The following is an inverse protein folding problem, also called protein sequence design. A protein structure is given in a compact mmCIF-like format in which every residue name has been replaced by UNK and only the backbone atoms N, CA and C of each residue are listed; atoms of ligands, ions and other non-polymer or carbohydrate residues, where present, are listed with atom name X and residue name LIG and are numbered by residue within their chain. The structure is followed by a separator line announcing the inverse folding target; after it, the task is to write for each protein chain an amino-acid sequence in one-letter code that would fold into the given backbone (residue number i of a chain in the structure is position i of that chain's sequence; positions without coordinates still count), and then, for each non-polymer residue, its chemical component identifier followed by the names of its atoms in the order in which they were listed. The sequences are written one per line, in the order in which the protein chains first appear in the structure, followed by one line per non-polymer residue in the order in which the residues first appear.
data_IF_228302397186
#
_entry.id   IF_228302397186
#
_cell.length_a   1.000
_cell.length_b   1.000
_cell.length_c   1.000
_cell.angle_alpha   90.00
_cell.angle_beta   90.00
_cell.angle_gamma   90.00
#
_symmetry.space_group_name_H-M   'P 1'
#
loop_
_entity.id
_entity.type
_entity.pdbx_description
1 polymer ?
#
# COMPACT_ATOMS: atom_id res chain seq x y z
N UNK A 1 9.41 1.72 -13.65
CA UNK A 1 7.88 1.03 -13.13
C UNK A 1 8.56 2.09 -11.44
N UNK A 2 7.63 2.59 -10.71
CA UNK A 2 7.89 3.21 -9.74
C UNK A 2 6.66 3.23 -8.79
N UNK A 3 7.16 2.78 -7.32
CA UNK A 3 6.00 2.61 -6.29
C UNK A 3 5.14 3.56 -6.03
N UNK A 4 3.88 3.45 -5.67
CA UNK A 4 2.90 4.88 -5.93
C UNK A 4 2.48 5.11 -4.25
N UNK A 5 2.57 4.22 -3.37
CA UNK A 5 2.16 3.96 -1.94
C UNK A 5 2.78 3.02 -1.17
N UNK A 6 3.80 3.83 -0.36
CA UNK A 6 4.92 2.89 0.37
C UNK A 6 4.23 2.65 1.53
N UNK A 7 3.82 1.58 2.29
CA UNK A 7 4.01 0.97 3.66
C UNK A 7 4.84 0.62 4.56
N UNK A 8 5.64 1.42 5.31
CA UNK A 8 7.07 0.81 5.33
C UNK A 8 7.36 0.04 6.78
N UNK A 9 7.90 -1.18 6.83
CA UNK A 9 8.35 -1.86 7.77
C UNK A 9 10.14 -2.18 7.88
N UNK A 10 10.15 -2.69 9.20
CA UNK A 10 11.53 -2.64 9.43
C UNK A 10 12.22 -4.04 9.41
N UNK A 11 13.26 -4.74 9.39
CA UNK A 11 14.10 -5.71 9.62
C UNK A 11 15.13 -5.58 10.09
N UNK A 12 15.63 -6.15 10.91
CA UNK A 12 17.35 -6.11 11.12
C UNK A 12 18.51 -5.87 10.07
N UNK A 13 18.86 -5.13 10.48
CA UNK A 13 19.97 -4.61 9.00
C UNK A 13 21.61 -4.87 9.31
N UNK A 14 22.18 -5.39 9.28
CA UNK A 14 22.32 -6.31 7.55
C UNK A 14 21.17 -7.86 7.99
N UNK A 15 20.10 -8.25 7.13
CA UNK A 15 19.27 -9.14 7.07
C UNK A 15 19.85 -10.21 6.23
N UNK A 16 20.30 -11.49 6.67
CA UNK A 16 20.77 -12.53 5.51
C UNK A 16 19.39 -13.41 5.34
N UNK A 17 19.01 -12.91 3.70
CA UNK A 17 18.35 -13.29 2.74
C UNK A 17 18.97 -13.56 1.51
N UNK A 18 18.41 -14.63 0.95
CA UNK A 18 19.04 -14.95 -0.17
C UNK A 18 17.45 -14.85 -1.05
N UNK A 19 17.64 -14.74 -2.06
CA UNK A 19 16.76 -14.37 -3.52
C UNK A 19 15.80 -16.31 -4.09
N UNK A 20 16.83 -16.89 -4.07
CA UNK A 20 16.71 -18.27 -4.32
C UNK A 20 15.85 -18.93 -3.60
N UNK A 21 16.49 -18.87 -2.14
CA UNK A 21 15.53 -19.67 -0.70
C UNK A 21 14.62 -19.10 -0.62
N UNK A 22 14.36 -17.69 -0.57
CA UNK A 22 13.24 -16.85 -0.69
C UNK A 22 12.08 -17.63 -1.30
N UNK A 23 12.51 -17.62 -2.76
CA UNK A 23 11.71 -17.96 -3.96
C UNK A 23 10.86 -19.64 -3.79
N UNK A 24 12.28 -20.14 -3.01
CA UNK A 24 11.45 -21.62 -2.82
C UNK A 24 10.67 -21.81 -1.63
N UNK A 25 10.72 -20.66 -0.55
CA UNK A 25 9.67 -20.59 0.65
C UNK A 25 8.09 -20.33 0.12
N UNK A 26 8.43 -19.41 -0.99
CA UNK A 26 7.17 -19.21 -1.08
C UNK A 26 6.51 -19.56 -2.40
N UNK A 27 7.36 -20.67 -2.73
CA UNK A 27 7.03 -21.58 -3.99
C UNK A 27 5.25 -22.46 -3.25
N UNK A 28 4.74 -22.87 -2.30
CA UNK A 28 3.80 -23.41 -1.35
C UNK A 28 2.37 -22.23 -1.98
N UNK A 29 2.92 -21.24 -2.09
CA UNK A 29 1.44 -20.09 -2.20
C UNK A 29 2.14 -19.28 -3.34
N UNK A 30 2.54 -19.84 -4.52
CA UNK A 30 2.54 -19.28 -5.55
C UNK A 30 0.69 -19.44 -6.34
N UNK A 31 0.65 -17.83 -6.77
CA UNK A 31 -0.31 -17.86 -7.25
C UNK A 31 -1.02 -18.95 -8.38
N UNK A 32 -2.42 -19.27 -8.02
CA UNK A 32 -3.10 -19.93 -9.25
C UNK A 32 -4.36 -19.03 -9.49
N UNK A 33 -5.12 -19.52 -10.23
CA UNK A 33 -6.64 -18.62 -10.80
C UNK A 33 -7.76 -18.94 -9.61
N UNK A 34 -9.05 -18.42 -8.68
CA UNK A 34 -9.57 -18.81 -8.27
C UNK A 34 -10.21 -19.70 -8.48
N UNK A 35 -10.46 -20.94 -7.72
CA UNK A 35 -11.98 -21.80 -8.24
C UNK A 35 -13.04 -21.60 -8.64
N UNK A 36 -13.57 -22.51 -9.11
CA UNK A 36 -15.66 -22.03 -9.43
C UNK A 36 -16.05 -21.66 -7.82
N UNK A 37 -15.92 -22.23 -6.66
CA UNK A 37 -16.60 -22.22 -5.83
C UNK A 37 -15.60 -21.10 -4.37
N UNK A 38 -14.63 -20.74 -4.97
CA UNK A 38 -13.79 -19.96 -3.83
C UNK A 38 -13.78 -18.32 -4.82
N UNK A 39 -14.16 -17.39 -3.57
CA UNK A 39 -14.92 -15.85 -3.85
C UNK A 39 -13.24 -15.03 -3.92
N UNK A 40 -12.41 -15.83 -3.31
CA UNK A 40 -11.19 -14.65 -3.04
C UNK A 40 -9.87 -16.01 -3.18
N UNK A 41 -9.29 -15.77 -4.26
CA UNK A 41 -7.77 -16.08 -4.02
C UNK A 41 -6.60 -15.54 -3.89
N UNK A 42 -5.55 -15.34 -3.28
CA UNK A 42 -4.32 -14.78 -3.57
C UNK A 42 -3.02 -15.78 -3.36
N UNK A 43 -1.94 -15.42 -4.25
CA UNK A 43 -0.28 -15.89 -3.84
C UNK A 43 0.42 -15.36 -5.04
N UNK A 44 1.55 -15.43 -4.36
CA UNK A 44 3.04 -14.75 -5.18
C UNK A 44 2.96 -15.49 -6.35
N UNK A 45 3.25 -14.11 -7.40
CA UNK A 45 3.70 -13.97 -9.09
C UNK A 45 4.94 -13.89 -9.55
N UNK A 46 5.43 -14.39 -10.41
CA UNK A 46 6.57 -13.96 -10.24
C UNK A 46 6.72 -12.06 -11.31
N UNK A 47 7.29 -11.23 -11.01
CA UNK A 47 7.54 -10.06 -11.28
C UNK A 47 6.90 -9.72 -13.05
N UNK A 48 7.69 -10.59 -13.85
CA UNK A 48 7.67 -11.38 -15.13
C UNK A 48 7.50 -12.31 -15.94
N UNK A 49 6.71 -12.96 -16.62
CA UNK A 49 6.68 -13.94 -17.22
C UNK A 49 7.86 -14.79 -17.66
N UNK A 50 7.42 -15.92 -16.90
CA UNK A 50 8.66 -16.95 -16.70
C UNK A 50 9.67 -16.87 -15.82
N UNK A 51 10.28 -15.74 -15.24
CA UNK A 51 10.82 -15.22 -14.00
C UNK A 51 10.20 -16.26 -12.70
N UNK A 52 11.65 -15.71 -11.81
CA UNK A 52 11.38 -16.44 -10.37
C UNK A 52 10.15 -15.42 -9.83
N UNK A 53 9.53 -15.95 -8.45
CA UNK A 53 8.98 -15.34 -7.40
C UNK A 53 9.62 -14.31 -6.77
N UNK A 54 11.06 -14.15 -6.68
CA UNK A 54 11.73 -13.30 -6.33
C UNK A 54 12.41 -13.17 -7.39
N UNK A 55 12.47 -11.57 -8.00
CA UNK A 55 13.23 -10.78 -9.03
C UNK A 55 14.25 -10.03 -7.76
N UNK A 56 15.75 -10.33 -8.24
CA UNK A 56 16.58 -10.31 -7.56
C UNK A 56 17.76 -9.51 -8.14
N UNK A 57 17.90 -7.97 -8.22
CA UNK A 57 19.10 -7.21 -8.38
C UNK A 57 19.30 -6.29 -7.67
N UNK A 58 20.87 -6.04 -7.71
CA UNK A 58 21.86 -5.44 -6.95
C UNK A 58 21.58 -5.89 -5.23
N UNK A 59 21.12 -6.88 -5.10
CA UNK A 59 20.80 -7.19 -3.35
C UNK A 59 19.55 -6.76 -3.10
N UNK A 60 18.89 -5.84 -4.27
CA UNK A 60 17.19 -5.78 -3.82
C UNK A 60 16.39 -6.86 -4.46
N UNK A 61 15.65 -7.00 -3.36
CA UNK A 61 14.53 -7.70 -4.31
C UNK A 61 12.86 -7.19 -4.54
N UNK A 62 12.27 -7.66 -5.40
CA UNK A 62 10.94 -7.45 -5.52
C UNK A 62 9.97 -8.41 -5.29
N UNK A 63 8.92 -8.51 -5.26
CA UNK A 63 8.22 -9.50 -4.92
C UNK A 63 6.46 -9.44 -5.49
N UNK A 64 5.67 -9.93 -6.00
CA UNK A 64 4.34 -9.36 -6.43
C UNK A 64 3.26 -10.81 -6.04
N UNK A 65 2.45 -9.90 -4.70
CA UNK A 65 1.09 -10.43 -4.76
C UNK A 65 0.09 -10.02 -5.49
N UNK A 66 -0.44 -11.30 -6.21
CA UNK A 66 -1.64 -11.16 -6.58
C UNK A 66 -2.84 -11.87 -6.29
N UNK A 67 -4.06 -10.85 -6.22
CA UNK A 67 -5.44 -11.11 -5.43
C UNK A 67 -6.44 -11.47 -6.88
N UNK A 68 -7.02 -12.35 -6.69
CA UNK A 68 -7.76 -12.54 -7.75
C UNK A 68 -9.15 -12.76 -7.05
N UNK A 69 -10.12 -12.06 -7.52
CA UNK A 69 -11.45 -11.97 -6.73
C UNK A 69 -12.76 -12.03 -7.24
N UNK A 70 -13.96 -12.97 -7.26
CA UNK A 70 -15.14 -12.80 -7.83
C UNK A 70 -15.90 -11.36 -7.57
N UNK A 71 -16.90 -11.01 -8.73
CA UNK A 71 -17.56 -9.93 -8.44
C UNK A 71 -18.76 -10.85 -8.36
N UNK A 72 -19.73 -10.51 -7.55
CA UNK A 72 -20.91 -10.58 -6.91
C UNK A 72 -21.74 -9.14 -6.35
N UNK A 73 -22.69 -8.66 -7.68
CA UNK A 73 -22.95 -7.73 -7.01
C UNK A 73 -24.02 -8.03 -6.02
N UNK A 74 -23.84 -7.42 -5.10
CA UNK A 74 -25.64 -7.25 -4.00
C UNK A 74 -26.54 -7.20 -4.47
N UNK A 75 -27.00 -6.15 -5.13
CA UNK A 75 -28.11 -6.51 -5.80
C UNK A 75 -28.44 -7.47 -6.66
N UNK A 76 -27.82 -7.92 -7.71
CA UNK A 76 -27.90 -9.08 -7.95
C UNK A 76 -28.60 -10.77 -7.51
N UNK A 77 -26.92 -10.40 -6.35
CA UNK A 77 -27.06 -12.15 -5.40
C UNK A 77 -29.34 -11.47 -4.89
N UNK A 78 -29.29 -10.13 -4.14
CA UNK A 78 -30.63 -10.04 -3.97
C UNK A 78 -32.03 -10.43 -4.44
N UNK A 79 -31.67 -10.18 -5.97
CA UNK A 79 -32.81 -9.83 -6.51
C UNK A 79 -32.88 -11.81 -7.19
N UNK A 80 -31.89 -12.61 -7.27
CA UNK A 80 -31.86 -13.61 -6.71
C UNK A 80 -32.61 -14.52 -5.87
N UNK A 81 -32.18 -13.91 -5.05
CA UNK A 81 -32.87 -14.65 -3.59
C UNK A 81 -34.35 -14.22 -3.66
N UNK A 82 -34.87 -12.79 -3.90
CA UNK A 82 -36.09 -12.78 -3.95
C UNK A 82 -37.08 -13.65 -5.14
N UNK A 83 -36.69 -13.87 -6.20
CA UNK A 83 -36.88 -14.73 -7.40
C UNK A 83 -36.70 -16.27 -6.62
N UNK A 84 -35.66 -16.58 -5.58
CA UNK A 84 -36.01 -17.98 -5.07
C UNK A 84 -37.40 -18.23 -3.74
N UNK A 85 -37.55 -16.87 -3.19
CA UNK A 85 -38.35 -16.94 -2.19
C UNK A 85 -39.84 -16.41 -3.03
N UNK A 86 -39.93 -16.05 -3.82
CA UNK A 86 -41.28 -16.15 -5.08
C UNK A 86 -42.02 -17.41 -5.47
N UNK A 87 -41.06 -17.78 -5.48
CA UNK A 87 -41.09 -19.59 -5.71
C UNK A 87 -41.48 -20.64 -4.59
N UNK A 88 -40.72 -19.81 -3.02
CA UNK A 88 -41.01 -20.90 -2.01
C UNK A 88 -42.73 -20.47 -1.90
N UNK A 89 -42.88 -19.59 -1.73
CA UNK A 89 -44.20 -18.50 -1.32
C UNK A 89 -45.26 -19.28 -2.14
N UNK A 90 -45.15 -19.51 -3.54
CA UNK A 90 -46.31 -20.44 -4.31
C UNK A 90 -46.24 -21.85 -3.95
N UNK A 91 -44.77 -22.33 -3.57
CA UNK A 91 -44.83 -23.78 -3.07
C UNK A 91 -45.62 -24.11 -1.88
N UNK A 92 -45.18 -23.17 -0.79
CA UNK A 92 -45.98 -23.08 0.60
C UNK A 92 -46.91 -22.40 1.23
N UNK A 93 -47.48 -21.42 0.33
CA UNK A 93 -48.39 -20.21 0.27
C UNK A 93 -48.39 -19.36 1.52
N UNK A 94 -46.84 -18.92 1.92
CA UNK A 94 -46.10 -18.35 2.88
C UNK A 94 -45.13 -17.52 2.45
N UNK A 95 -44.81 -16.09 2.77
CA UNK A 95 -43.49 -15.48 2.58
C UNK A 95 -42.28 -15.93 3.49
N UNK A 96 -41.43 -15.88 3.10
CA UNK A 96 -40.15 -16.74 3.89
C UNK A 96 -39.98 -15.68 4.82
N UNK A 97 -39.70 -15.91 6.21
CA UNK A 97 -38.81 -15.15 7.15
C UNK A 97 -38.04 -14.67 6.95
N UNK A 98 -37.33 -13.51 7.89
CA UNK A 98 -36.20 -13.46 8.01
C UNK A 98 -35.09 -14.34 8.02
N UNK A 99 -34.83 -15.41 8.61
CA UNK A 99 -34.20 -16.32 8.73
C UNK A 99 -33.80 -17.10 7.00
N UNK A 100 -35.00 -17.48 6.31
CA UNK A 100 -34.85 -18.39 5.68
C UNK A 100 -34.80 -17.51 4.34
N UNK A 101 -35.16 -16.24 3.98
CA UNK A 101 -34.39 -14.72 3.52
C UNK A 101 -33.13 -14.83 3.45
N UNK A 102 -32.41 -14.98 4.90
CA UNK A 102 -30.64 -15.00 4.58
C UNK A 102 -30.35 -16.10 4.02
N UNK A 103 -30.88 -17.36 4.41
CA UNK A 103 -30.05 -18.81 3.81
C UNK A 103 -30.89 -18.68 2.42
N UNK A 104 -31.81 -18.22 1.67
CA UNK A 104 -32.03 -17.99 0.23
C UNK A 104 -31.07 -16.66 -0.38
N UNK A 105 -30.68 -16.47 0.57
CA UNK A 105 -28.97 -15.44 -0.06
C UNK A 105 -28.29 -15.67 -0.29
N UNK A 106 -27.35 -16.90 0.72
CA UNK A 106 -26.56 -17.41 1.04
C UNK A 106 -26.53 -18.69 -0.30
N UNK A 107 -27.69 -19.03 -0.77
CA UNK A 107 -27.75 -20.12 -1.80
C UNK A 107 -27.72 -19.54 -3.20
N UNK A 108 -28.63 -18.15 -3.40
CA UNK A 108 -28.39 -17.17 -4.47
C UNK A 108 -26.80 -17.04 -4.91
N UNK A 109 -26.14 -16.75 -3.67
CA UNK A 109 -24.80 -16.31 -3.77
C UNK A 109 -23.95 -17.55 -4.34
N UNK A 110 -23.97 -18.42 -4.08
CA UNK A 110 -23.69 -20.09 -4.33
C UNK A 110 -24.03 -20.17 -5.29
N UNK A 111 -25.08 -19.91 -5.72
CA UNK A 111 -25.38 -20.61 -7.25
C UNK A 111 -24.69 -19.69 -8.07
N UNK A 112 -24.66 -18.39 -7.78
CA UNK A 112 -23.89 -17.47 -8.81
C UNK A 112 -22.55 -17.30 -9.32
N UNK A 113 -22.29 -17.79 -7.57
CA UNK A 113 -20.26 -17.63 -7.95
C UNK A 113 -19.81 -18.27 -8.94
N UNK A 114 -19.84 -19.46 -9.24
CA UNK A 114 -19.07 -20.07 -10.39
C UNK A 114 -19.45 -19.50 -11.73
N UNK A 115 -20.21 -18.38 -11.64
CA UNK A 115 -20.41 -17.56 -13.12
C UNK A 115 -20.43 -16.51 -12.92
N UNK A 116 -19.28 -16.10 -11.88
CA UNK A 116 -19.39 -14.47 -11.36
C UNK A 116 -17.62 -13.97 -12.25
N UNK A 117 -17.72 -12.99 -12.83
CA UNK A 117 -16.77 -12.69 -13.31
C UNK A 117 -15.52 -12.57 -12.41
N UNK A 118 -14.60 -12.54 -12.78
CA UNK A 118 -13.12 -12.44 -11.72
C UNK A 118 -12.09 -10.54 -11.90
N UNK A 119 -11.88 -10.00 -10.76
CA UNK A 119 -11.39 -9.06 -11.15
C UNK A 119 -9.91 -9.24 -10.23
N UNK A 120 -8.51 -9.27 -10.72
CA UNK A 120 -7.04 -9.31 -10.33
C UNK A 120 -6.63 -7.79 -10.06
N UNK A 121 -5.95 -7.72 -8.93
CA UNK A 121 -5.04 -6.70 -8.72
C UNK A 121 -3.84 -7.52 -7.98
N UNK A 122 -3.21 -6.53 -7.83
CA UNK A 122 -1.60 -6.63 -7.61
C UNK A 122 -1.13 -5.81 -6.45
N UNK A 123 -0.26 -6.35 -5.57
CA UNK A 123 0.64 -5.74 -4.88
C UNK A 123 2.45 -6.04 -4.84
N UNK A 124 2.92 -5.03 -4.89
CA UNK A 124 4.25 -5.32 -5.32
C UNK A 124 5.18 -4.65 -3.82
N UNK A 125 6.06 -5.50 -3.44
CA UNK A 125 6.66 -5.40 -1.93
C UNK A 125 8.30 -5.37 -2.56
N UNK A 126 9.11 -4.62 -2.41
CA UNK A 126 10.64 -4.01 -2.02
C UNK A 126 11.10 -4.87 -0.70
N UNK A 127 12.31 -5.35 -0.85
CA UNK A 127 12.85 -5.70 0.27
C UNK A 127 14.02 -5.38 0.08
N UNK A 128 14.75 -4.96 1.12
CA UNK A 128 16.44 -3.89 0.53
C UNK A 128 16.80 -4.91 2.34
N UNK A 129 17.41 -6.33 2.06
CA UNK A 129 18.12 -6.62 3.34
C UNK A 129 19.44 -6.21 3.96
N UNK A 130 20.26 -5.40 3.28
CA UNK A 130 21.38 -4.50 3.40
C UNK A 130 20.79 -3.15 4.45
N UNK A 131 20.10 -2.30 4.13
CA UNK A 131 19.52 -1.08 4.63
C UNK A 131 18.24 -1.73 5.73
N UNK A 132 17.68 -2.71 5.97
CA UNK A 132 16.49 -3.60 6.54
C UNK A 132 15.19 -2.93 6.11
N UNK A 133 14.83 -2.53 4.71
CA UNK A 133 13.54 -2.16 4.56
C UNK A 133 12.94 -3.26 3.91
N UNK A 134 11.30 -3.15 4.81
CA UNK A 134 10.45 -4.20 3.94
C UNK A 134 8.99 -3.05 3.09
N UNK A 135 8.97 -3.15 2.00
CA UNK A 135 7.92 -1.73 2.17
C UNK A 135 7.17 -2.57 1.06
N UNK A 136 5.89 -2.19 0.91
CA UNK A 136 4.59 -2.57 0.38
C UNK A 136 4.00 -1.50 -0.48
N UNK A 137 3.58 -1.26 -2.03
CA UNK A 137 3.15 -0.58 -2.44
C UNK A 137 1.54 -0.66 -2.25
N UNK A 138 1.01 0.10 -1.26
CA UNK A 138 -0.46 -0.40 -0.93
C UNK A 138 -1.00 0.93 -0.31
N UNK A 139 -1.93 1.32 -0.87
CA UNK A 139 -2.68 2.73 -0.34
C UNK A 139 -3.36 2.72 1.03
N UNK A 140 -3.32 1.23 1.63
CA UNK A 140 -3.92 1.32 2.48
C UNK A 140 -3.27 0.42 3.76
N UNK A 141 -2.89 0.13 5.31
CA UNK A 141 -2.44 -0.29 5.60
C UNK A 141 -2.99 -1.86 5.68
N UNK A 142 -4.53 -2.00 5.58
CA UNK A 142 -5.58 -3.02 5.83
C UNK A 142 -4.68 -4.13 4.78
N UNK A 143 -4.57 -3.50 3.24
CA UNK A 143 -3.52 -4.33 2.17
C UNK A 143 -2.30 -4.34 2.14
N UNK A 144 -1.91 -3.87 2.82
CA UNK A 144 -0.28 -4.43 2.95
C UNK A 144 -0.08 -5.78 4.74
N UNK A 145 -0.76 -5.77 5.34
CA UNK A 145 -1.62 -6.74 6.59
C UNK A 145 -1.61 -7.46 5.61
N UNK A 146 -1.98 -8.05 4.50
CA UNK A 146 -2.18 -9.18 3.84
C UNK A 146 -0.91 -9.81 3.06
N UNK A 147 -0.21 -8.83 3.02
CA UNK A 147 1.09 -9.13 2.15
C UNK A 147 2.24 -9.94 3.14
N UNK A 148 2.15 -9.13 4.40
CA UNK A 148 2.57 -9.62 5.67
C UNK A 148 1.90 -10.82 5.78
N UNK A 149 0.81 -10.95 6.34
CA UNK A 149 0.50 -12.43 6.45
C UNK A 149 0.96 -13.77 5.54
N UNK A 150 1.01 -13.35 4.28
CA UNK A 150 1.51 -14.40 3.60
C UNK A 150 2.67 -14.58 3.72
N UNK A 151 3.93 -13.49 3.93
CA UNK A 151 4.89 -13.70 4.11
C UNK A 151 5.20 -14.40 5.53
N UNK A 152 4.60 -13.56 6.37
CA UNK A 152 4.88 -14.40 7.54
C UNK A 152 4.46 -15.93 8.04
N UNK A 153 3.54 -16.23 6.66
CA UNK A 153 2.98 -17.95 6.80
C UNK A 153 3.98 -19.24 5.72
N UNK A 154 4.69 -17.85 4.94
CA UNK A 154 6.14 -18.79 4.19
C UNK A 154 7.04 -18.89 5.04
N UNK A 155 7.74 -17.22 5.58
CA UNK A 155 8.91 -17.60 5.96
C UNK A 155 9.05 -17.04 8.17
N UNK A 156 9.27 -18.99 8.36
CA UNK A 156 8.91 -18.43 9.90
C UNK A 156 9.99 -17.93 10.82
N UNK A 157 9.62 -16.86 11.80
CA UNK A 157 10.28 -15.64 12.08
C UNK A 157 11.09 -15.10 11.60
N UNK A 158 10.30 -14.34 10.58
CA UNK A 158 10.59 -13.51 9.60
C UNK A 158 10.71 -12.24 10.75
N UNK A 159 11.74 -11.27 11.04
CA UNK A 159 11.72 -10.51 12.21
C UNK A 159 11.57 -9.08 11.21
N UNK A 160 9.69 -8.82 11.39
CA UNK A 160 9.24 -7.55 10.56
C UNK A 160 8.63 -6.82 11.19
N UNK A 161 9.08 -5.53 11.71
CA UNK A 161 8.73 -4.50 12.87
C UNK A 161 8.03 -3.51 11.87
N UNK A 162 7.11 -2.70 12.71
CA UNK A 162 6.78 -1.69 12.19
C UNK A 162 8.00 -0.65 12.20
N UNK A 163 7.98 0.53 11.51
CA UNK A 163 8.91 1.67 11.78
C UNK A 163 8.34 2.50 12.42
N UNK A 164 9.20 2.72 13.46
CA UNK A 164 9.07 3.51 14.81
C UNK A 164 9.91 4.95 14.42
N UNK A 165 9.69 6.09 14.69
CA UNK A 165 10.52 7.20 14.83
C UNK A 165 10.42 7.80 16.05
N UNK A 166 11.37 8.89 16.54
CA UNK A 166 11.18 9.42 17.83
C UNK A 166 10.29 10.71 17.59
N UNK A 167 10.01 11.26 16.81
CA UNK A 167 9.56 12.33 16.37
C UNK A 167 8.38 11.89 15.67
N UNK A 168 6.65 12.18 16.79
CA UNK A 168 5.78 11.96 15.99
C UNK A 168 5.50 13.01 14.87
N UNK A 169 5.06 12.07 13.27
CA UNK A 169 5.20 12.63 12.17
C UNK A 169 4.06 13.54 12.44
N UNK A 170 3.10 13.98 13.07
CA UNK A 170 2.57 14.98 13.17
C UNK A 170 2.94 16.27 13.28
N UNK A 171 3.45 16.15 14.68
CA UNK A 171 4.65 17.10 15.16
C UNK A 171 5.79 17.83 14.63
N UNK A 172 6.39 16.83 13.62
CA UNK A 172 7.01 16.88 12.53
C UNK A 172 6.42 17.87 11.66
N UNK A 173 5.86 17.47 11.15
CA UNK A 173 5.17 17.83 9.81
C UNK A 173 3.85 19.41 10.19
N UNK A 174 3.22 19.24 11.72
CA UNK A 174 3.10 20.58 11.89
C UNK A 174 4.18 21.43 12.35
N UNK A 175 5.09 21.16 12.59
CA UNK A 175 6.34 22.32 12.77
C UNK A 175 6.72 22.42 11.29
N UNK A 176 6.94 21.53 10.58
CA UNK A 176 7.48 22.36 8.82
C UNK A 176 6.46 22.91 8.18
N UNK A 177 5.59 22.90 7.95
CA UNK A 177 4.55 23.58 8.07
C UNK A 177 4.49 24.80 8.66
N UNK A 178 4.51 25.00 9.75
CA UNK A 178 4.68 26.32 10.37
C UNK A 178 5.64 27.09 10.30
N UNK A 179 7.07 26.78 10.25
CA UNK A 179 8.56 27.47 9.65
C UNK A 179 8.37 27.40 8.08
N UNK A 180 7.72 26.37 7.32
CA UNK A 180 7.75 26.75 5.69
C UNK A 180 9.20 25.81 5.26
N UNK A 181 10.08 25.68 6.49
CA UNK A 181 11.29 24.56 5.90
C UNK A 181 10.75 23.41 6.71
N UNK A 182 11.44 22.37 5.93
CA UNK A 182 11.91 20.73 6.02
C UNK A 182 13.38 20.53 6.25
N UNK A 183 13.57 19.38 7.05
CA UNK A 183 15.00 19.89 7.16
C UNK A 183 15.80 18.41 5.58
N UNK A 184 17.01 18.36 5.50
CA UNK A 184 17.66 16.77 5.17
C UNK A 184 16.63 16.71 3.42
N UNK A 185 17.06 18.23 2.80
CA UNK A 185 16.60 18.23 1.49
C UNK A 185 15.14 18.34 1.23
N UNK A 186 13.99 18.23 1.95
CA UNK A 186 13.22 18.21 1.70
C UNK A 186 12.18 19.81 1.90
N UNK A 187 11.56 19.40 0.59
CA UNK A 187 10.81 20.96 0.35
C UNK A 187 9.30 20.80 0.71
N UNK A 188 8.75 21.71 1.35
CA UNK A 188 7.19 21.39 1.74
C UNK A 188 6.19 22.00 0.37
N UNK A 189 5.65 21.26 0.15
CA UNK A 189 4.86 21.70 -1.40
C UNK A 189 3.42 21.97 -0.86
N UNK A 190 2.24 22.23 -2.01
CA UNK A 190 1.33 23.10 -1.61
C UNK A 190 -0.06 22.48 -1.43
N UNK A 191 0.17 21.10 -0.83
CA UNK A 191 -1.21 20.45 -0.63
C UNK A 191 -0.34 19.89 0.80
N UNK A 192 -1.47 20.42 2.20
CA UNK A 192 -1.87 20.16 3.35
C UNK A 192 -2.97 20.06 3.84
N UNK A 193 -3.21 18.68 5.07
CA UNK A 193 -4.58 18.75 6.08
C UNK A 193 -4.06 19.37 6.95
N UNK A 194 -4.88 19.54 7.73
CA UNK A 194 -4.96 20.12 8.93
C UNK A 194 -6.29 19.43 9.81
N UNK A 195 -6.02 19.03 10.65
CA UNK A 195 -7.45 18.42 11.69
C UNK A 195 -7.35 18.96 13.06
N UNK A 196 -8.30 19.50 13.85
CA UNK A 196 -8.47 19.46 15.21
C UNK A 196 -8.43 18.41 16.69
N UNK A 197 -7.55 18.80 16.82
CA UNK A 197 -7.46 17.66 18.43
C UNK A 197 -8.69 17.37 19.19
N UNK A 198 -9.72 18.59 19.11
CA UNK A 198 -10.58 18.26 20.08
C UNK A 198 -11.34 17.43 19.34
N UNK A 199 -12.99 17.40 20.24
CA UNK A 199 -13.81 16.34 19.77
C UNK A 199 -15.01 16.36 18.24
N UNK A 200 -14.65 18.08 17.88
CA UNK A 200 -15.42 18.24 16.29
C UNK A 200 -14.67 17.76 15.10
N UNK A 201 -13.32 17.03 15.27
CA UNK A 201 -12.29 16.75 14.25
C UNK A 201 -12.22 17.65 13.11
N UNK A 202 -12.31 18.83 13.32
CA UNK A 202 -12.54 19.83 12.32
C UNK A 202 -11.62 20.34 11.14
N UNK A 203 -11.86 19.78 9.93
CA UNK A 203 -10.88 19.50 8.80
C UNK A 203 -10.57 20.23 8.01
N UNK A 204 -9.39 21.20 7.62
CA UNK A 204 -8.93 22.39 6.50
C UNK A 204 -8.22 21.74 5.84
N UNK A 205 -8.27 21.76 4.86
CA UNK A 205 -7.88 21.28 3.71
C UNK A 205 -6.70 22.23 2.67
N UNK A 206 -5.29 22.35 2.31
CA UNK A 206 -5.24 23.37 0.90
C UNK A 206 -4.71 22.52 -0.03
N UNK A 207 -5.14 22.62 -1.03
CA UNK A 207 -5.01 22.19 -2.27
C UNK A 207 -4.45 22.89 -3.56
N UNK A 208 -3.15 23.14 -4.06
CA UNK A 208 -2.52 23.62 -4.91
C UNK A 208 -2.44 25.09 -4.76
N UNK A 209 -2.56 24.67 -3.15
CA UNK A 209 -2.15 26.75 -2.56
C UNK A 209 -0.88 26.92 -2.32
N UNK A 210 -0.38 28.76 -2.12
CA UNK A 210 0.33 28.26 -1.52
C UNK A 210 0.41 28.42 0.26
N UNK A 211 1.42 27.72 0.87
CA UNK A 211 1.13 27.59 2.21
C UNK A 211 1.95 28.87 2.88
N UNK A 212 1.52 29.71 2.78
CA UNK A 212 1.80 31.31 3.28
C UNK A 212 1.72 30.78 5.03
N UNK A 213 3.23 30.99 5.69
CA UNK A 213 3.20 30.72 7.48
C UNK A 213 2.44 31.60 7.83
N UNK A 214 1.52 33.12 7.81
CA UNK A 214 0.74 33.60 8.04
C UNK A 214 -0.82 32.93 7.91
N UNK A 215 -1.01 32.10 7.07
CA UNK A 215 -2.75 32.18 6.91
C UNK A 215 -2.74 30.15 7.46
N UNK A 216 -1.16 29.61 7.34
CA UNK A 216 -1.18 28.40 8.21
C UNK A 216 -1.14 28.10 9.60
N UNK A 217 -0.56 29.19 10.25
CA UNK A 217 0.07 29.60 11.56
C UNK A 217 -1.35 30.01 12.17
N UNK A 218 -2.28 30.81 11.64
CA UNK A 218 -3.25 30.75 12.33
C UNK A 218 -4.42 29.54 12.44
N UNK A 219 -4.14 28.80 12.05
CA UNK A 219 -4.77 27.63 12.01
C UNK A 219 -4.13 26.67 13.34
N UNK A 220 -2.68 26.44 13.11
CA UNK A 220 -1.71 25.79 13.82
C UNK A 220 -2.01 26.56 15.55
N UNK A 221 -2.06 27.90 15.35
CA UNK A 221 -2.42 28.97 16.86
C UNK A 221 -3.66 28.29 17.44
N UNK A 222 -4.73 28.03 16.80
CA UNK A 222 -6.37 27.52 16.95
C UNK A 222 -6.59 25.74 17.16
N UNK A 223 -5.54 25.64 17.13
CA UNK A 223 -4.94 23.49 18.02
C UNK A 223 -5.26 22.76 16.61
N UNK A 224 -5.13 23.41 15.32
CA UNK A 224 -5.14 22.11 14.41
C UNK A 224 -3.67 21.55 13.80
N UNK A 225 -3.41 20.32 14.09
CA UNK A 225 -2.20 19.81 13.34
C UNK A 225 -2.24 19.17 12.24
N UNK A 226 -1.40 19.32 11.60
CA UNK A 226 -1.09 19.04 10.03
C UNK A 226 -0.91 16.70 10.30
N UNK A 227 -1.56 16.65 9.28
CA UNK A 227 -2.19 15.12 9.08
C UNK A 227 -1.50 14.45 8.08
N UNK A 228 -1.34 15.36 6.77
CA UNK A 228 -1.07 15.24 6.02
C UNK A 228 -0.31 16.03 5.08
N UNK A 229 0.93 16.17 4.66
CA UNK A 229 2.01 17.09 4.03
C UNK A 229 2.27 16.14 2.66
N UNK A 230 1.86 17.51 1.56
CA UNK A 230 3.01 16.97 -0.04
C UNK A 230 4.26 18.08 0.03
N UNK A 231 5.75 17.24 0.00
CA UNK A 231 6.54 17.15 -0.29
C UNK A 231 7.35 16.92 -0.94
N UNK A 232 8.69 17.30 -1.37
CA UNK A 232 9.64 17.09 -2.24
C UNK A 232 11.04 16.69 -2.02
N UNK A 233 11.25 15.33 -2.07
CA UNK A 233 12.89 15.16 -1.74
C UNK A 233 13.67 15.32 -2.62
N UNK A 234 15.22 16.15 -2.25
CA UNK A 234 16.21 16.90 -3.29
C UNK A 234 15.68 16.81 -4.85
N UNK A 235 14.66 17.82 -5.15
CA UNK A 235 13.36 17.92 -6.33
C UNK A 235 14.25 16.82 -6.84
N UNK A 236 13.41 15.76 -6.67
CA UNK A 236 13.95 14.23 -7.92
C UNK A 236 12.41 13.40 -7.12
N UNK A 237 11.63 13.19 -6.02
CA UNK A 237 10.76 12.91 -5.90
C UNK A 237 9.80 13.60 -5.16
N UNK A 238 8.87 13.59 -5.72
CA UNK A 238 7.50 14.20 -4.91
C UNK A 238 6.52 13.27 -3.95
N UNK A 239 6.04 14.02 -3.14
CA UNK A 239 4.86 12.41 -2.43
C UNK A 239 4.47 13.81 -1.05
N UNK A 240 3.31 12.73 -0.63
CA UNK A 240 2.75 12.93 0.70
C UNK A 240 3.00 12.11 1.54
N UNK A 241 3.29 12.76 3.24
CA UNK A 241 3.44 11.94 4.58
C UNK A 241 2.41 12.09 4.86
N UNK A 242 2.14 10.70 5.63
CA UNK A 242 0.89 10.48 6.77
C UNK A 242 1.17 10.84 8.14
N UNK A 243 0.11 11.02 8.75
CA UNK A 243 0.32 10.54 10.39
C UNK A 243 0.40 9.66 10.82
N UNK A 244 0.50 8.55 9.85
CA UNK A 244 0.85 7.23 9.73
C UNK A 244 2.27 6.45 9.40
N UNK A 245 2.73 7.24 9.11
CA UNK A 245 4.38 7.21 8.40
C UNK A 245 4.22 6.21 7.36
N UNK A 246 2.71 6.24 6.73
CA UNK A 246 2.64 6.09 5.16
C UNK A 246 3.12 7.22 4.28
N UNK A 247 3.96 6.94 2.87
CA UNK A 247 3.98 7.70 1.75
C UNK A 247 3.16 7.51 0.88
N UNK A 248 2.26 8.32 0.04
CA UNK A 248 2.03 8.21 -0.63
C UNK A 248 2.13 9.31 -2.16
N UNK A 249 1.03 8.73 -3.33
CA UNK A 249 1.24 9.78 -4.31
C UNK A 249 2.74 9.91 -4.66
N UNK A 250 3.54 9.26 -4.31
CA UNK A 250 4.85 8.94 -5.02
C UNK A 250 5.37 9.28 -6.30
N UNK A 251 5.97 9.78 -6.72
CA UNK A 251 6.13 10.53 -8.61
C UNK A 251 7.24 10.70 -8.25
N UNK A 252 8.47 9.77 -9.34
CA UNK A 252 9.71 10.47 -9.69
C UNK A 252 9.06 12.15 -10.43
N UNK A 253 10.27 12.51 -10.48
CA UNK A 253 10.17 14.31 -11.08
C UNK A 253 11.19 13.98 -12.42
N UNK A 254 10.86 14.98 -13.30
CA UNK A 254 11.89 14.55 -14.96
C UNK A 254 13.27 14.61 -14.63
N UNK A 255 13.65 15.05 -13.90
CA UNK A 255 15.40 14.69 -13.50
C UNK A 255 15.97 13.03 -12.78
N UNK A 256 14.36 12.56 -12.49
CA UNK A 256 14.96 11.08 -12.67
C UNK A 256 14.76 10.60 -13.97
N UNK A 257 13.73 11.04 -14.90
CA UNK A 257 13.10 10.21 -15.58
C UNK A 257 13.63 10.32 -17.64
N UNK A 258 14.44 11.80 -17.53
CA UNK A 258 15.03 12.40 -18.53
C UNK A 258 16.24 11.10 -18.91
N UNK A 259 16.89 10.62 -17.69
CA UNK A 259 17.89 9.65 -18.26
C UNK A 259 17.60 8.17 -18.25
N UNK A 260 16.29 7.97 -19.08
CA UNK A 260 15.97 6.42 -18.80
C UNK A 260 16.78 6.50 -20.47
N UNK A 261 18.18 5.88 -20.39
CA UNK A 261 19.15 5.22 -21.30
C UNK A 261 17.84 4.39 -22.04
N UNK A 262 18.20 4.25 -23.34
CA UNK A 262 16.80 3.71 -24.77
C UNK A 262 17.92 2.25 -24.67
N UNK A 263 17.61 1.54 -23.73
CA UNK A 263 17.61 0.09 -23.96
C UNK A 263 16.44 -0.37 -24.80
N UNK A 264 16.99 -1.41 -25.95
CA UNK A 264 15.89 -1.49 -26.77
C UNK A 264 15.29 -3.39 -26.15
N UNK A 265 16.10 -3.78 -24.61
CA UNK A 265 15.86 -4.85 -23.87
C UNK A 265 14.84 -4.76 -23.17
N UNK A 266 13.54 -4.99 -22.92
CA UNK A 266 12.57 -4.88 -21.80
C UNK A 266 13.34 -5.29 -20.69
N UNK A 267 13.67 -6.35 -20.32
CA UNK A 267 14.39 -6.82 -19.33
C UNK A 267 15.45 -5.96 -18.39
N UNK A 268 16.41 -5.60 -19.15
CA UNK A 268 17.40 -4.31 -18.77
C UNK A 268 16.55 -3.21 -18.06
N UNK A 269 15.74 -2.95 -18.83
CA UNK A 269 15.01 -1.60 -18.55
C UNK A 269 14.43 -1.69 -17.44
N UNK A 270 13.34 -2.75 -17.13
CA UNK A 270 12.93 -3.37 -15.82
C UNK A 270 13.91 -3.38 -15.27
N UNK A 271 15.19 -3.84 -14.52
CA UNK A 271 16.23 -3.92 -13.84
C UNK A 271 16.44 -2.38 -13.56
N UNK A 272 17.11 -1.77 -14.36
CA UNK A 272 17.73 -0.38 -14.58
C UNK A 272 16.31 0.55 -13.58
N UNK A 273 14.87 0.57 -14.31
CA UNK A 273 14.01 1.08 -13.30
C UNK A 273 14.06 0.93 -12.04
N UNK A 274 14.22 -0.57 -11.72
CA UNK A 274 14.23 -1.38 -10.34
C UNK A 274 15.23 -0.49 -9.43
N UNK A 275 16.24 -0.68 -9.95
CA UNK A 275 17.67 0.12 -9.49
C UNK A 275 18.01 1.32 -9.08
N UNK A 276 17.07 1.88 -10.21
CA UNK A 276 17.11 3.50 -9.94
C UNK A 276 16.07 3.68 -8.95
N UNK A 277 14.60 2.82 -8.80
CA UNK A 277 13.63 3.28 -7.72
C UNK A 277 14.17 3.05 -6.22
N UNK A 278 14.87 1.93 -6.61
CA UNK A 278 15.06 1.05 -5.09
C UNK A 278 16.29 1.93 -4.72
N UNK A 279 17.56 2.76 -5.09
CA UNK A 279 18.10 3.29 -4.99
C UNK A 279 17.73 5.06 -4.41
N UNK A 280 16.85 5.63 -5.11
CA UNK A 280 16.46 6.60 -4.49
C UNK A 280 15.47 6.88 -3.30
N UNK A 281 14.57 5.72 -3.59
CA UNK A 281 13.77 5.80 -2.11
C UNK A 281 14.08 5.08 -1.10
N UNK A 282 15.43 4.54 -1.63
CA UNK A 282 16.17 4.02 0.44
C UNK A 282 16.79 5.03 0.46
N UNK A 283 17.59 6.22 -0.24
CA UNK A 283 17.77 7.24 0.57
C UNK A 283 16.77 8.24 0.96
N UNK A 284 15.94 8.63 0.54
CA UNK A 284 14.73 9.46 0.72
C UNK A 284 14.36 8.42 2.01
N UNK A 285 13.89 7.95 2.30
CA UNK A 285 13.35 6.56 3.66
C UNK A 285 14.38 6.86 4.40
N UNK A 286 15.18 6.77 4.59
CA UNK A 286 16.92 7.31 5.44
C UNK A 286 16.71 8.90 6.13
N UNK A 287 17.01 9.39 4.67
CA UNK A 287 17.21 10.79 5.06
C UNK A 287 15.66 11.37 5.94
N UNK A 288 14.42 10.92 5.81
CA UNK A 288 13.13 10.97 6.08
C UNK A 288 12.81 10.27 7.54
N UNK A 289 13.81 9.20 7.73
CA UNK A 289 14.10 9.01 9.28
C UNK A 289 14.97 9.76 10.14
N UNK A 290 15.40 10.41 9.61
CA UNK A 290 16.32 11.29 10.07
C UNK A 290 15.78 12.95 10.46
N UNK A 291 14.91 12.97 9.28
CA UNK A 291 14.40 14.40 9.50
C UNK A 291 13.46 13.93 10.74
N UNK A 292 12.71 12.91 11.21
CA UNK A 292 11.99 12.20 12.47
C UNK A 292 12.54 12.06 13.86
N UNK A 293 13.74 12.42 13.85
CA UNK A 293 14.87 12.15 14.63
C UNK A 293 15.24 11.10 15.00
N UNK A 294 15.25 10.15 13.44
CA UNK A 294 15.61 9.11 13.83
C UNK A 294 14.79 7.67 14.60
N UNK A 295 15.31 6.13 13.84
CA UNK A 295 14.47 5.71 14.71
C UNK A 295 14.23 5.36 16.39
N UNK A 296 13.06 5.44 16.95
CA UNK A 296 12.77 5.06 18.46
C UNK A 296 13.62 3.50 18.18
N UNK A 297 14.33 3.10 19.17
CA UNK A 297 14.89 2.38 19.90
C UNK A 297 13.66 1.39 20.98
N UNK A 298 13.29 0.39 20.84
CA UNK A 298 12.10 -0.31 21.14
C UNK A 298 12.39 -0.46 22.81
#
# INVERSE_FOLDING_TARGET
MFFKNLQLYRLPAPYLMIADQLAVLLEPQRFTPVSSNELLRQGWAPMRTGGNLVHAVDGQFLLKLVTEKKVLPTKAVKQRAAEMADKLEEEQGFRPGKKAMKELTERASDEMLPHAFTVRSHLNVWIDPKNGWLVVDAASPSKADDVVKLLLKAVERLPLESLRVQSSPVAAMTSWLDSGEAPYNFTVDQDAILRATGESKAQIGYKRHALEPGDVGAHIAAGKQCTRLAMTWNSRISFVLTEQLAIKSVKPLDILTENDAISHDQDERFDNDMMLMTGELAKMLADLVEALGGEARG
#
